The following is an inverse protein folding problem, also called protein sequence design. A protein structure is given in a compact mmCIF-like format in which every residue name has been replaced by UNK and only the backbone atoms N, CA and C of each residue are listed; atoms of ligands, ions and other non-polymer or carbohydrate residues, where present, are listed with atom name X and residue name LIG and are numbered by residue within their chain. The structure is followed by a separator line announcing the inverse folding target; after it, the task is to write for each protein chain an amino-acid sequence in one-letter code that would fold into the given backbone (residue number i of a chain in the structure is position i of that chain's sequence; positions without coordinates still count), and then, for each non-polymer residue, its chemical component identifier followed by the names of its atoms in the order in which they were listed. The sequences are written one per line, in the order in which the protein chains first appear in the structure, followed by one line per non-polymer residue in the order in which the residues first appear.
data_IF_535313355841
#
_entry.id   IF_535313355841
#
_cell.length_a   1.000
_cell.length_b   1.000
_cell.length_c   1.000
_cell.angle_alpha   90.00
_cell.angle_beta   90.00
_cell.angle_gamma   90.00
#
_symmetry.space_group_name_H-M   'P 1'
#
loop_
_entity.id
_entity.type
_entity.pdbx_description
1 polymer ?
#
# COMPACT_ATOMS: atom_id res chain seq x y z
N UNK A 1 -0.97 -5.53 -4.90
CA UNK A 1 -2.31 -6.55 -4.80
C UNK A 1 -3.04 -5.48 -6.21
N UNK A 2 -3.68 -6.64 -6.82
CA UNK A 2 -5.22 -5.73 -7.95
C UNK A 2 -5.50 -7.17 -7.91
N UNK A 3 -6.98 -6.57 -8.81
CA UNK A 3 -8.35 -7.79 -8.79
C UNK A 3 -7.70 -8.42 -10.44
N UNK A 4 -6.91 -8.19 -10.83
CA UNK A 4 -5.90 -9.23 -12.17
C UNK A 4 -6.14 -10.31 -11.34
N UNK A 5 -5.50 -11.40 -12.49
CA UNK A 5 -5.07 -12.61 -12.05
C UNK A 5 -3.85 -12.75 -12.25
N UNK A 6 -3.55 -13.93 -10.86
CA UNK A 6 -1.96 -14.30 -11.29
C UNK A 6 -1.26 -14.61 -12.72
N UNK A 7 -1.98 -15.09 -13.66
CA UNK A 7 -1.41 -15.20 -14.90
C UNK A 7 -1.36 -13.74 -15.56
N UNK A 8 -2.26 -12.78 -15.34
CA UNK A 8 -2.11 -11.72 -15.50
C UNK A 8 -0.51 -10.89 -14.88
N UNK A 9 -0.46 -11.12 -13.57
CA UNK A 9 0.98 -10.93 -12.97
C UNK A 9 1.81 -11.30 -13.42
N UNK A 10 2.03 -12.86 -13.38
CA UNK A 10 2.71 -13.65 -14.46
C UNK A 10 3.45 -12.67 -15.84
N UNK A 11 2.69 -12.49 -16.79
CA UNK A 11 2.46 -11.94 -17.48
C UNK A 11 3.27 -10.68 -18.10
N UNK A 12 2.85 -10.08 -16.83
CA UNK A 12 3.69 -8.55 -16.57
C UNK A 12 4.77 -8.24 -16.05
N UNK A 13 4.93 -9.65 -15.11
CA UNK A 13 6.61 -9.72 -14.82
C UNK A 13 7.44 -10.32 -16.06
N UNK A 14 7.15 -10.95 -16.71
CA UNK A 14 8.01 -11.35 -17.72
C UNK A 14 7.96 -10.91 -18.92
N UNK A 15 6.95 -9.97 -18.97
CA UNK A 15 7.11 -9.01 -20.18
C UNK A 15 7.64 -7.10 -19.52
N UNK A 16 7.31 -5.98 -19.12
CA UNK A 16 8.15 -4.94 -19.50
C UNK A 16 7.73 -4.56 -17.28
N UNK A 17 7.72 -5.16 -16.62
CA UNK A 17 7.59 -5.10 -15.30
C UNK A 17 9.07 -5.24 -14.64
N UNK A 18 9.56 -6.51 -15.22
CA UNK A 18 10.50 -7.11 -14.87
C UNK A 18 11.14 -7.67 -13.26
N UNK A 19 11.61 -8.18 -12.27
CA UNK A 19 11.29 -8.80 -11.34
C UNK A 19 11.63 -8.33 -10.13
N UNK A 20 10.41 -8.90 -9.43
CA UNK A 20 10.19 -7.95 -8.07
C UNK A 20 10.86 -8.59 -6.98
N UNK A 21 11.07 -8.03 -5.92
CA UNK A 21 11.73 -8.48 -4.71
C UNK A 21 10.49 -8.75 -3.69
N UNK A 22 9.41 -8.34 -3.90
CA UNK A 22 8.17 -9.02 -2.99
C UNK A 22 6.82 -9.60 -3.76
N UNK A 23 6.08 -9.77 -3.23
CA UNK A 23 4.68 -10.85 -3.90
C UNK A 23 4.08 -9.47 -4.58
N UNK A 24 3.11 -9.87 -5.74
CA UNK A 24 2.35 -9.49 -6.41
C UNK A 24 1.12 -10.14 -6.06
N UNK A 25 0.31 -9.88 -5.23
CA UNK A 25 -1.29 -10.58 -4.95
C UNK A 25 -2.36 -10.27 -5.72
N UNK A 26 -3.10 -11.46 -6.01
CA UNK A 26 -4.02 -11.48 -7.19
C UNK A 26 -5.23 -11.50 -5.98
N UNK A 27 -6.36 -9.96 -6.53
CA UNK A 27 -7.29 -10.64 -5.58
C UNK A 27 -8.89 -10.92 -6.73
N UNK A 28 -8.90 -12.14 -7.55
CA UNK A 28 -9.78 -11.93 -8.43
C UNK A 28 -11.37 -12.00 -7.87
N UNK A 29 -11.35 -12.47 -6.24
CA UNK A 29 -12.30 -12.53 -5.64
C UNK A 29 -13.33 -11.11 -5.30
N UNK A 30 -12.45 -10.07 -5.05
CA UNK A 30 -12.32 -8.88 -5.04
C UNK A 30 -12.78 -8.54 -3.20
N UNK A 31 -12.88 -9.82 -2.60
CA UNK A 31 -12.69 -9.80 -1.27
C UNK A 31 -12.03 -8.95 -0.13
N UNK A 32 -10.43 -8.88 -0.91
CA UNK A 32 -9.78 -7.85 -0.07
C UNK A 32 -9.77 -6.90 -0.15
N UNK A 33 -10.10 -6.39 -1.92
CA UNK A 33 -10.36 -4.84 -1.73
C UNK A 33 -11.54 -4.34 -1.45
N UNK A 34 -12.89 -4.90 -1.24
CA UNK A 34 -13.82 -4.85 -0.38
C UNK A 34 -13.36 -4.76 1.30
N UNK A 35 -13.14 -5.74 1.60
CA UNK A 35 -12.67 -5.67 2.94
C UNK A 35 -11.79 -4.41 3.47
N UNK A 36 -10.76 -4.11 2.63
CA UNK A 36 -10.01 -2.86 2.73
C UNK A 36 -10.85 -1.22 2.55
N UNK A 37 -11.95 -1.59 2.14
CA UNK A 37 -12.33 -0.24 1.80
C UNK A 37 -11.91 0.12 0.28
N UNK A 38 -11.38 -0.36 -0.60
CA UNK A 38 -10.48 0.14 -1.56
C UNK A 38 -11.16 -0.20 -2.74
N UNK A 39 -12.20 -1.30 -3.13
CA UNK A 39 -12.88 -1.57 -4.56
C UNK A 39 -14.07 -0.30 -4.85
N UNK A 40 -13.82 0.09 -6.03
CA UNK A 40 -15.12 0.78 -7.11
C UNK A 40 -15.82 -0.70 -7.34
N UNK A 41 -16.99 -0.92 -7.13
CA UNK A 41 -17.32 -1.91 -7.15
C UNK A 41 -18.30 -1.86 -8.78
N UNK A 42 -18.51 -0.78 -9.37
CA UNK A 42 -18.65 -0.42 -10.65
C UNK A 42 -18.13 -1.28 -11.43
N UNK A 43 -16.63 -1.32 -11.61
CA UNK A 43 -15.61 -1.10 -12.04
C UNK A 43 -14.79 -2.29 -11.61
N UNK A 44 -14.72 -2.96 -10.64
CA UNK A 44 -14.07 -4.12 -10.41
C UNK A 44 -12.90 -4.13 -10.31
N UNK A 45 -12.34 -2.72 -10.05
CA UNK A 45 -10.84 -2.45 -9.64
C UNK A 45 -10.82 -1.92 -8.47
N UNK A 46 -9.28 -1.91 -7.67
CA UNK A 46 -9.21 -0.82 -6.87
C UNK A 46 -8.25 0.55 -6.58
N UNK A 47 -9.05 1.50 -5.75
CA UNK A 47 -8.52 2.62 -5.72
C UNK A 47 -6.87 2.57 -4.91
N UNK A 48 -6.14 3.19 -5.35
CA UNK A 48 -4.84 3.10 -5.02
C UNK A 48 -4.78 2.98 -3.17
N UNK A 49 -4.96 2.49 -2.56
CA UNK A 49 -4.90 1.94 -1.28
C UNK A 49 -3.47 1.58 -0.89
N UNK A 50 -2.91 2.37 0.20
CA UNK A 50 -1.87 1.62 0.84
C UNK A 50 -1.98 1.36 2.16
N UNK A 51 -1.86 0.28 3.10
CA UNK A 51 -1.39 0.05 4.25
C UNK A 51 -0.17 -0.70 4.93
N UNK A 52 -0.19 0.15 6.20
CA UNK A 52 1.16 -0.48 7.31
C UNK A 52 0.47 -1.15 8.21
N UNK A 53 0.94 -2.85 8.34
CA UNK A 53 -0.08 -3.14 9.23
C UNK A 53 1.24 -3.90 10.40
N UNK A 54 1.14 -3.90 11.49
CA UNK A 54 2.33 -4.38 12.62
C UNK A 54 2.46 -5.96 12.79
N UNK A 55 3.63 -6.14 13.29
CA UNK A 55 3.38 -7.61 13.49
C UNK A 55 2.44 -8.65 14.12
N UNK A 56 1.84 -7.58 14.80
CA UNK A 56 0.58 -8.07 15.63
C UNK A 56 -0.80 -7.74 14.71
N UNK A 57 -0.55 -7.80 13.79
CA UNK A 57 -1.98 -7.62 12.23
C UNK A 57 -2.74 -6.68 12.13
N UNK A 58 -2.10 -5.70 13.08
CA UNK A 58 -3.18 -3.94 13.26
C UNK A 58 -3.14 -3.10 12.32
N UNK A 59 -3.58 -2.40 11.77
CA UNK A 59 -3.38 -1.35 10.75
C UNK A 59 -3.03 -0.49 11.18
N UNK A 60 -2.09 0.01 11.34
CA UNK A 60 -1.42 1.48 12.02
C UNK A 60 -1.35 3.01 11.32
N UNK A 61 -1.05 2.74 9.70
CA UNK A 61 -1.75 3.37 8.67
C UNK A 61 -2.66 2.81 7.47
N UNK A 62 -3.20 4.11 7.04
CA UNK A 62 -4.22 3.94 5.61
C UNK A 62 -4.29 5.12 5.21
N UNK A 63 -3.93 4.94 3.78
CA UNK A 63 -4.06 6.18 2.55
C UNK A 63 -4.29 6.15 1.24
N UNK A 64 -5.92 6.74 1.14
CA UNK A 64 -6.21 5.94 -0.17
C UNK A 64 -5.94 7.18 -1.26
N UNK A 65 -5.58 7.19 -2.41
CA UNK A 65 -5.34 8.10 -3.66
C UNK A 65 -6.06 7.19 -4.80
N UNK A 66 -6.70 8.04 -5.49
CA UNK A 66 -7.86 8.54 -6.60
C UNK A 66 -6.90 7.74 -7.66
N UNK A 67 -7.59 7.20 -8.48
CA UNK A 67 -6.91 6.54 -9.81
C UNK A 67 -6.01 7.54 -10.98
N UNK A 68 -6.02 8.68 -11.00
CA UNK A 68 -5.55 10.18 -11.31
C UNK A 68 -4.38 10.22 -10.62
N UNK A 69 -4.41 9.72 -9.17
CA UNK A 69 -3.01 10.37 -8.39
C UNK A 69 -2.11 9.38 -8.06
N UNK A 70 -1.08 9.80 -8.47
CA UNK A 70 0.63 8.93 -8.25
C UNK A 70 0.73 9.43 -6.61
N UNK A 71 1.27 7.93 -6.17
CA UNK A 71 2.01 7.67 -4.49
C UNK A 71 3.22 8.69 -4.25
N UNK A 72 3.54 8.74 -3.14
CA UNK A 72 4.91 9.43 -3.02
C UNK A 72 5.25 8.13 -1.78
N UNK A 73 6.44 7.82 -2.39
CA UNK A 73 6.98 6.23 -1.54
C UNK A 73 7.54 6.99 -0.45
N UNK A 74 8.30 8.14 -0.52
CA UNK A 74 9.32 8.81 0.71
C UNK A 74 8.44 9.17 1.59
N UNK A 75 7.07 9.35 1.83
CA UNK A 75 6.06 9.38 2.78
C UNK A 75 5.08 8.63 3.36
N UNK A 76 5.47 7.08 2.73
CA UNK A 76 5.14 5.94 2.94
C UNK A 76 6.31 5.25 3.81
N UNK A 77 7.80 5.73 3.90
CA UNK A 77 8.67 5.35 4.29
C UNK A 77 9.07 6.35 5.59
N UNK A 78 8.68 7.36 5.73
CA UNK A 78 8.59 8.77 6.76
C UNK A 78 7.91 8.14 7.67
N UNK A 79 6.57 8.06 7.66
CA UNK A 79 5.03 7.19 8.14
C UNK A 79 5.54 5.73 8.59
N UNK A 80 6.39 5.18 7.90
CA UNK A 80 6.71 4.01 8.71
C UNK A 80 8.23 3.55 9.71
N UNK A 81 9.07 4.77 9.41
CA UNK A 81 9.80 5.01 10.54
C UNK A 81 9.36 5.68 11.52
N UNK A 82 8.45 7.25 11.62
CA UNK A 82 8.20 7.61 12.61
C UNK A 82 7.19 6.32 13.59
N UNK A 83 6.25 5.51 13.21
CA UNK A 83 5.88 4.57 13.80
C UNK A 83 6.77 3.42 14.55
N UNK A 84 7.78 3.29 13.99
CA UNK A 84 9.02 2.59 14.67
C UNK A 84 9.71 3.29 15.59
N UNK A 85 9.69 4.93 15.84
CA UNK A 85 10.49 5.61 16.67
C UNK A 85 9.69 5.14 18.32
N UNK A 86 8.75 5.34 18.40
CA UNK A 86 7.90 4.47 19.54
C UNK A 86 7.82 5.94 20.75
N UNK A 87 8.31 7.40 20.36
CA UNK A 87 8.26 8.08 20.72
C UNK A 87 7.15 9.27 19.81
N UNK A 88 6.84 10.29 20.21
CA UNK A 88 6.03 11.55 19.49
C UNK A 88 6.18 12.17 18.71
N UNK A 89 6.20 11.90 17.36
CA UNK A 89 7.16 12.97 16.27
C UNK A 89 5.60 13.69 16.05
N UNK A 90 6.36 15.31 15.55
CA UNK A 90 5.62 16.38 15.19
C UNK A 90 4.77 16.36 14.15
N UNK A 91 4.09 17.27 13.29
CA UNK A 91 3.49 17.58 12.28
C UNK A 91 4.95 17.42 11.70
N UNK A 92 5.09 17.29 10.41
CA UNK A 92 5.90 17.88 9.38
C UNK A 92 7.14 16.64 9.66
N UNK A 93 7.45 15.68 10.77
CA UNK A 93 8.76 15.10 11.26
C UNK A 93 9.02 14.25 10.08
N UNK A 94 10.53 14.48 10.09
CA UNK A 94 11.31 13.39 9.25
C UNK A 94 12.16 12.74 10.25
N UNK A 95 12.63 11.75 9.64
CA UNK A 95 13.64 11.01 10.68
C UNK A 95 14.84 12.04 10.87
N UNK A 96 15.65 12.18 12.03
CA UNK A 96 16.62 12.39 12.43
C UNK A 96 15.95 14.12 12.92
N UNK A 97 14.88 14.14 13.29
CA UNK A 97 13.93 15.43 13.98
C UNK A 97 14.13 15.06 14.97
N UNK A 98 13.86 16.10 16.28
CA UNK A 98 13.65 15.60 17.60
C UNK A 98 12.30 15.17 17.82
N UNK A 99 12.20 14.19 18.58
CA UNK A 99 11.00 13.73 19.07
C UNK A 99 10.32 14.81 20.18
N UNK A 100 8.46 14.97 20.49
CA UNK A 100 8.20 15.71 21.56
C UNK A 100 8.25 14.96 22.77
#
# INVERSE_FOLDING_TARGET
MSTDSEHSHKAWINGSLGKLNFPLASDKTRKASEDYGVLIEEEGIAIRGLFIIDPEGVIRYSVTHDLNVGRNVEESIRVLKALQTGGLCPINWNEGDDLL
#
